data_IF_196456171085
#
_entry.id   IF_196456171085
#
_cell.length_a   1.000
_cell.length_b   1.000
_cell.length_c   1.000
_cell.angle_alpha   90.00
_cell.angle_beta   90.00
_cell.angle_gamma   90.00
#
_symmetry.space_group_name_H-M   'P 1'
#
loop_
_entity.id
_entity.type
_entity.pdbx_description
1 polymer ?
#
# COMPACT_ATOMS: atom_id res chain seq x y z
N UNK A 1 -1.87 -15.84 -19.97
CA UNK A 1 -0.99 -14.75 -19.18
C UNK A 1 -1.02 -13.60 -20.03
N UNK A 2 -1.43 -12.21 -19.77
CA UNK A 2 -1.70 -10.94 -20.53
C UNK A 2 -0.53 -10.30 -21.04
N UNK A 3 -0.23 -9.97 -21.71
CA UNK A 3 0.21 -9.21 -22.77
C UNK A 3 0.91 -8.15 -22.13
N UNK A 4 -0.09 -7.12 -21.45
CA UNK A 4 0.29 -5.85 -20.70
C UNK A 4 1.50 -5.61 -20.31
N UNK A 5 2.99 -6.53 -19.20
CA UNK A 5 3.86 -5.88 -19.30
C UNK A 5 5.18 -5.91 -20.12
N UNK A 6 4.78 -7.13 -21.28
CA UNK A 6 5.71 -7.48 -22.44
C UNK A 6 4.96 -6.22 -23.46
N UNK A 7 4.51 -5.41 -23.66
CA UNK A 7 3.94 -4.56 -24.51
C UNK A 7 3.89 -3.42 -24.23
N UNK A 8 3.91 -2.81 -22.81
CA UNK A 8 4.60 -1.82 -21.70
C UNK A 8 6.25 -1.57 -22.25
N UNK A 9 6.76 -2.79 -22.68
CA UNK A 9 8.18 -2.61 -22.30
C UNK A 9 9.05 -1.92 -21.58
N UNK A 10 10.04 -0.77 -22.27
CA UNK A 10 11.03 0.34 -21.22
C UNK A 10 9.92 1.26 -20.65
N UNK A 11 8.63 1.36 -21.09
CA UNK A 11 7.93 2.46 -20.40
C UNK A 11 7.40 2.49 -18.77
N UNK A 12 7.44 3.12 -18.06
CA UNK A 12 7.30 3.16 -16.89
C UNK A 12 6.27 3.32 -16.75
N UNK A 13 5.58 2.35 -15.56
CA UNK A 13 4.00 2.16 -15.12
C UNK A 13 3.42 3.66 -14.67
N UNK A 14 4.25 4.55 -14.43
CA UNK A 14 3.90 6.32 -13.98
C UNK A 14 3.26 6.92 -15.09
N UNK A 15 3.60 6.48 -16.53
CA UNK A 15 3.81 7.51 -17.55
C UNK A 15 2.25 6.39 -18.50
N UNK A 16 2.41 5.10 -18.59
CA UNK A 16 1.12 4.52 -18.66
C UNK A 16 0.04 4.55 -17.77
N UNK A 17 0.04 4.92 -16.66
CA UNK A 17 -1.12 5.37 -15.83
C UNK A 17 -1.68 6.80 -16.53
N UNK A 18 -0.68 7.54 -16.71
CA UNK A 18 -0.87 9.19 -17.05
C UNK A 18 -1.58 9.09 -18.74
N UNK A 19 -1.19 8.04 -19.28
CA UNK A 19 -2.28 7.70 -20.80
C UNK A 19 -3.48 7.20 -20.51
N UNK A 20 -4.20 6.12 -19.32
CA UNK A 20 -4.78 5.80 -19.09
C UNK A 20 -6.38 6.75 -18.13
N UNK A 21 -5.57 7.82 -17.80
CA UNK A 21 -6.14 8.81 -17.19
C UNK A 21 -6.00 8.11 -15.30
N UNK A 22 -5.31 8.78 -14.26
CA UNK A 22 -5.09 8.69 -13.02
C UNK A 22 -6.47 8.43 -12.12
N UNK A 23 -7.69 8.91 -12.56
CA UNK A 23 -9.37 8.52 -12.31
C UNK A 23 -9.78 7.09 -12.73
N UNK A 24 -8.66 6.65 -13.30
CA UNK A 24 -9.71 4.91 -13.66
C UNK A 24 -8.78 4.02 -13.36
N UNK A 25 -7.66 4.50 -13.81
CA UNK A 25 -6.69 3.20 -13.02
C UNK A 25 -5.42 3.98 -12.41
N UNK A 26 -4.63 3.55 -10.80
CA UNK A 26 -3.84 3.80 -10.21
C UNK A 26 -2.58 2.80 -10.53
N UNK A 27 -1.50 3.77 -10.16
CA UNK A 27 -0.18 2.37 -10.30
C UNK A 27 -0.12 0.67 -9.84
N UNK A 28 -0.48 0.64 -8.57
CA UNK A 28 -1.06 -0.90 -7.79
C UNK A 28 -1.90 -1.43 -8.78
N UNK A 29 -3.37 -0.71 -9.34
CA UNK A 29 -4.07 -1.72 -10.38
C UNK A 29 -3.42 -2.15 -11.66
N UNK A 30 -2.54 -0.95 -12.07
CA UNK A 30 -1.90 -1.45 -13.33
C UNK A 30 -1.12 -2.52 -13.02
N UNK A 31 -0.02 -2.51 -12.28
CA UNK A 31 0.45 -3.30 -11.99
C UNK A 31 0.07 -4.90 -11.18
N UNK A 32 -1.37 -4.69 -10.83
CA UNK A 32 -1.95 -6.20 -10.51
C UNK A 32 -2.58 -6.50 -11.81
N UNK A 33 -3.01 -5.69 -12.85
CA UNK A 33 -3.55 -5.53 -13.99
C UNK A 33 -2.36 -6.97 -15.11
N UNK A 34 -1.15 -5.98 -14.68
CA UNK A 34 0.18 -6.52 -15.78
C UNK A 34 0.45 -8.10 -14.97
N UNK A 35 0.36 -8.15 -14.16
CA UNK A 35 0.63 -9.50 -13.34
C UNK A 35 -0.21 -10.65 -13.47
N UNK A 36 -1.13 -9.92 -14.18
CA UNK A 36 -2.55 -11.50 -14.01
C UNK A 36 -2.93 -11.46 -12.69
N UNK A 37 -3.34 -10.62 -11.90
CA UNK A 37 -4.21 -10.61 -10.82
C UNK A 37 -5.47 -10.19 -10.86
N UNK A 38 -5.88 -9.36 -11.69
CA UNK A 38 -7.20 -8.98 -11.99
C UNK A 38 -7.21 -8.20 -13.42
N UNK A 39 -8.44 -8.49 -13.92
CA UNK A 39 -8.58 -8.06 -15.09
C UNK A 39 -9.49 -6.89 -15.04
N UNK A 40 -9.06 -5.58 -16.33
CA UNK A 40 -9.89 -4.48 -16.22
C UNK A 40 -11.29 -4.82 -16.68
N UNK A 41 -11.81 -3.71 -15.90
CA UNK A 41 -13.48 -3.39 -15.85
C UNK A 41 -13.76 -3.24 -17.75
N UNK A 42 -15.18 -3.59 -17.84
CA UNK A 42 -16.01 -2.85 -18.60
C UNK A 42 -15.47 -1.27 -19.18
N UNK A 43 -15.77 -0.63 -18.13
CA UNK A 43 -15.62 0.74 -18.35
C UNK A 43 -14.21 0.83 -18.40
N UNK A 44 -13.32 0.86 -18.02
CA UNK A 44 -11.27 0.87 -17.99
C UNK A 44 -10.89 0.20 -19.36
N UNK A 45 -11.60 -0.71 -19.51
CA UNK A 45 -10.76 -1.26 -21.09
C UNK A 45 -10.14 -0.56 -22.16
N UNK A 46 -11.46 0.52 -22.59
CA UNK A 46 -11.20 1.29 -23.80
C UNK A 46 -9.96 2.23 -23.56
N UNK A 47 -9.89 2.62 -22.21
CA UNK A 47 -8.96 3.31 -21.89
C UNK A 47 -7.31 2.92 -21.95
N UNK A 48 -7.17 1.36 -21.85
CA UNK A 48 -6.36 0.85 -21.52
C UNK A 48 -5.94 0.59 -23.11
N UNK A 49 -6.98 0.06 -24.10
CA UNK A 49 -6.41 -0.18 -25.32
C UNK A 49 -6.17 1.26 -25.87
N UNK A 50 -6.34 2.46 -25.38
CA UNK A 50 -6.12 3.55 -26.07
C UNK A 50 -4.84 3.94 -25.68
N UNK A 51 -4.56 3.75 -24.23
CA UNK A 51 -3.28 3.67 -24.36
C UNK A 51 -1.91 3.33 -24.72
N UNK A 52 -2.40 1.43 -25.03
CA UNK A 52 -1.36 0.74 -25.29
C UNK A 52 -1.38 0.46 -26.62
N UNK A 53 -2.43 1.22 -27.57
CA UNK A 53 -2.56 0.98 -29.02
C UNK A 53 -2.65 -0.08 -29.79
N UNK A 54 -3.70 -1.64 -28.85
CA UNK A 54 -4.04 -2.25 -28.98
C UNK A 54 -4.95 -3.22 -28.92
N UNK A 55 -5.50 -3.80 -29.06
CA UNK A 55 -7.31 -4.29 -29.17
C UNK A 55 -7.35 -5.57 -27.91
N UNK A 56 -8.19 -4.73 -27.17
CA UNK A 56 -8.26 -6.46 -26.07
C UNK A 56 -7.78 -7.71 -26.61
N UNK A 57 -7.86 -7.84 -27.27
CA UNK A 57 -7.81 -9.22 -28.06
C UNK A 57 -6.09 -9.23 -28.57
N UNK A 58 -5.60 -8.65 -28.13
CA UNK A 58 -4.05 -8.36 -28.64
C UNK A 58 -3.42 -8.43 -27.18
N UNK A 59 -4.35 -8.05 -26.47
CA UNK A 59 -3.38 -7.55 -24.65
C UNK A 59 -3.89 -8.74 -23.80
N UNK A 60 -4.97 -9.42 -24.04
CA UNK A 60 -5.36 -10.77 -23.20
C UNK A 60 -6.16 -11.69 -24.19
N UNK A 61 -5.42 -12.51 -23.46
CA UNK A 61 -5.72 -13.89 -24.72
C UNK A 61 -7.38 -14.45 -24.26
N UNK A 62 -8.00 -14.80 -25.50
CA UNK A 62 -9.89 -15.07 -25.64
C UNK A 62 -10.11 -15.30 -24.62
N UNK A 63 -9.16 -16.56 -23.51
CA UNK A 63 -9.38 -17.33 -22.52
C UNK A 63 -9.57 -16.85 -21.57
N UNK A 64 -9.05 -15.32 -20.73
CA UNK A 64 -9.60 -14.68 -19.85
C UNK A 64 -10.35 -13.26 -20.39
N UNK A 65 -10.83 -13.28 -21.40
CA UNK A 65 -11.64 -12.00 -21.74
C UNK A 65 -13.31 -12.86 -21.95
N UNK A 66 -13.53 -12.45 -20.65
CA UNK A 66 -15.15 -12.81 -20.24
C UNK A 66 -16.35 -12.15 -21.27
N UNK A 67 -16.75 -12.07 -22.20
CA UNK A 67 -17.96 -11.09 -22.64
C UNK A 67 -19.34 -11.24 -21.67
N UNK A 68 -19.08 -11.80 -20.51
CA UNK A 68 -20.44 -12.26 -19.97
C UNK A 68 -21.20 -13.51 -20.52
N UNK A 69 -20.84 -13.83 -21.38
CA UNK A 69 -21.68 -15.31 -22.19
C UNK A 69 -21.25 -16.79 -21.57
N UNK A 70 -20.14 -16.65 -20.77
CA UNK A 70 -19.59 -17.93 -20.16
C UNK A 70 -19.39 -17.91 -18.91
N UNK A 71 -20.16 -17.81 -17.83
CA UNK A 71 -20.34 -19.09 -16.63
C UNK A 71 -20.64 -18.65 -15.11
N UNK A 72 -20.63 -18.81 -14.28
CA UNK A 72 -20.39 -18.56 -12.89
C UNK A 72 -19.08 -18.51 -12.31
N UNK A 73 -18.82 -18.07 -11.65
CA UNK A 73 -17.50 -17.34 -10.80
C UNK A 73 -16.95 -19.01 -10.63
N UNK A 74 -15.83 -19.32 -11.98
CA UNK A 74 -14.88 -20.59 -11.66
C UNK A 74 -14.02 -20.19 -10.18
N UNK A 75 -14.35 -21.30 -9.68
CA UNK A 75 -13.66 -21.38 -8.05
C UNK A 75 -12.27 -21.56 -8.56
N UNK A 76 -11.66 -20.32 -8.15
CA UNK A 76 -10.50 -19.88 -8.21
C UNK A 76 -10.51 -20.74 -6.64
N UNK A 77 -9.47 -21.89 -6.72
CA UNK A 77 -9.15 -23.10 -5.46
C UNK A 77 -8.24 -21.79 -4.41
N UNK A 78 -8.86 -21.48 -3.61
CA UNK A 78 -8.36 -20.25 -3.11
C UNK A 78 -7.19 -21.86 -1.79
N UNK A 79 -6.00 -21.31 -2.62
CA UNK A 79 -5.47 -21.91 -1.61
C UNK A 79 -5.42 -21.18 -0.46
N UNK A 80 -5.86 -22.05 0.97
CA UNK A 80 -6.18 -21.33 2.16
C UNK A 80 -5.06 -20.39 2.27
N UNK A 81 -5.18 -18.86 2.07
CA UNK A 81 -4.42 -17.38 2.42
C UNK A 81 -4.58 -17.17 3.72
N UNK A 82 -3.81 -17.69 4.61
CA UNK A 82 -3.78 -17.78 6.82
C UNK A 82 -3.99 -16.51 6.43
N UNK A 83 -4.93 -15.87 7.14
CA UNK A 83 -5.51 -14.46 7.18
C UNK A 83 -4.25 -13.62 7.46
N UNK A 84 -3.55 -13.01 6.76
CA UNK A 84 -2.90 -11.95 7.39
C UNK A 84 -3.19 -11.45 8.26
N UNK A 85 -2.61 -11.80 9.49
CA UNK A 85 -2.74 -10.80 10.98
C UNK A 85 -2.86 -9.45 10.46
N UNK A 86 -4.02 -8.58 10.08
CA UNK A 86 -3.60 -7.17 10.27
C UNK A 86 -3.05 -6.30 11.37
N UNK A 87 -1.79 -6.49 11.17
CA UNK A 87 -1.09 -6.07 12.16
C UNK A 87 -1.03 -4.62 12.68
N UNK A 88 -1.47 -3.67 11.43
CA UNK A 88 -1.83 -2.08 11.48
C UNK A 88 -3.32 -1.90 11.59
N UNK A 89 -4.37 -2.82 11.84
CA UNK A 89 -5.83 -2.72 12.88
C UNK A 89 -5.14 -2.30 14.50
N UNK A 90 -3.97 -2.61 14.73
CA UNK A 90 -3.62 -2.35 15.87
C UNK A 90 -2.48 -1.82 16.35
N UNK A 91 -2.16 -0.80 15.07
CA UNK A 91 -1.09 0.12 15.09
C UNK A 91 -1.56 1.20 13.94
N UNK A 92 -1.42 2.74 15.04
CA UNK A 92 -1.65 3.84 14.23
C UNK A 92 -0.57 4.37 13.96
N UNK A 93 0.11 5.04 12.45
CA UNK A 93 1.11 6.31 12.05
C UNK A 93 0.63 7.16 13.16
N UNK A 94 1.75 7.77 13.93
CA UNK A 94 1.98 9.51 14.14
C UNK A 94 2.85 10.21 13.55
N UNK A 95 3.03 11.07 12.78
CA UNK A 95 4.24 11.89 12.29
C UNK A 95 3.89 13.15 12.83
N UNK A 96 5.28 13.86 13.48
CA UNK A 96 5.12 15.20 14.06
C UNK A 96 6.19 15.61 12.85
N UNK A 97 6.36 17.04 12.36
CA UNK A 97 7.56 17.80 12.21
C UNK A 97 8.65 18.49 13.16
N UNK A 98 10.02 17.84 13.21
CA UNK A 98 11.19 18.11 14.29
C UNK A 98 12.03 19.08 13.31
N UNK A 99 13.02 19.98 14.27
CA UNK A 99 13.92 20.71 13.30
C UNK A 99 15.22 19.62 13.40
N UNK A 100 15.92 19.86 11.94
CA UNK A 100 17.24 19.35 11.89
C UNK A 100 18.09 18.93 12.83
N UNK A 101 18.29 19.90 13.92
CA UNK A 101 18.88 19.27 14.81
C UNK A 101 18.49 18.36 16.05
N UNK A 102 17.40 18.27 15.97
CA UNK A 102 16.57 17.19 17.06
C UNK A 102 16.64 15.73 16.10
N UNK A 103 16.35 15.90 15.05
CA UNK A 103 16.41 14.73 13.78
C UNK A 103 18.02 14.07 13.85
N UNK A 104 18.66 14.68 13.90
CA UNK A 104 20.65 14.36 13.93
C UNK A 104 20.78 13.70 14.88
N UNK A 105 19.94 14.08 16.70
CA UNK A 105 20.14 13.24 17.82
C UNK A 105 19.31 12.32 17.57
N UNK A 106 18.58 11.75 17.07
CA UNK A 106 18.32 10.33 16.96
C UNK A 106 18.83 9.49 16.22
N UNK A 107 19.95 9.30 16.17
CA UNK A 107 21.16 8.42 15.12
C UNK A 107 20.65 6.93 15.94
N UNK A 108 21.24 5.78 15.19
CA UNK A 108 21.06 4.59 15.87
C UNK A 108 22.23 4.88 17.31
N UNK A 109 23.43 5.54 16.67
CA UNK A 109 24.79 5.47 17.95
C UNK A 109 24.04 5.62 19.17
N UNK A 110 23.81 6.97 19.25
CA UNK A 110 23.20 7.81 20.39
C UNK A 110 21.73 7.11 20.87
N UNK A 111 21.11 6.75 20.22
CA UNK A 111 20.13 6.00 21.02
C UNK A 111 20.50 4.55 21.63
N UNK A 112 21.27 3.63 20.97
CA UNK A 112 21.94 2.76 21.48
C UNK A 112 22.86 3.39 22.48
N UNK A 113 23.93 4.06 22.92
CA UNK A 113 24.14 4.45 24.09
C UNK A 113 23.45 4.69 25.30
N UNK A 114 22.50 5.61 24.94
CA UNK A 114 21.34 5.64 25.38
C UNK A 114 20.31 4.75 26.32
N UNK A 115 20.90 3.45 25.56
CA UNK A 115 20.10 2.13 26.27
C UNK A 115 18.80 2.06 25.31
N UNK A 116 18.07 2.53 24.54
CA UNK A 116 17.53 2.49 23.12
C UNK A 116 17.68 1.55 21.86
N UNK A 117 17.48 0.44 21.39
CA UNK A 117 17.17 -0.01 20.90
C UNK A 117 16.93 0.57 18.89
N UNK A 118 15.48 1.11 19.34
CA UNK A 118 15.46 2.22 18.10
C UNK A 118 15.03 3.59 18.55
N UNK A 119 14.58 4.47 17.24
CA UNK A 119 13.96 5.68 17.44
C UNK A 119 12.49 5.32 18.73
N UNK A 120 11.63 4.45 18.04
CA UNK A 120 10.58 4.08 18.71
C UNK A 120 10.51 3.31 19.83
N UNK A 121 11.69 2.51 20.49
CA UNK A 121 11.87 2.65 21.74
C UNK A 121 11.84 3.41 22.65
N UNK A 122 12.99 4.29 22.16
CA UNK A 122 12.93 5.43 23.19
C UNK A 122 11.55 6.55 23.02
N UNK A 123 10.95 6.54 21.77
CA UNK A 123 9.75 6.73 22.10
C UNK A 123 8.24 7.06 22.84
N UNK A 124 8.62 5.13 23.20
CA UNK A 124 7.71 4.46 23.75
C UNK A 124 7.90 4.56 25.14
N UNK A 125 9.06 4.93 25.50
CA UNK A 125 9.88 5.30 27.38
C UNK A 125 9.33 6.51 27.41
N UNK A 126 9.59 7.74 26.67
CA UNK A 126 9.11 9.02 26.90
C UNK A 126 7.23 9.27 27.02
N UNK A 127 6.68 8.07 26.02
CA UNK A 127 5.30 8.02 26.05
C UNK A 127 4.73 7.71 27.80
N UNK A 128 5.93 7.02 28.45
CA UNK A 128 5.38 5.39 29.51
C UNK A 128 6.02 6.92 30.69
N UNK A 129 6.62 7.40 30.51
CA UNK A 129 6.56 8.58 31.65
C UNK A 129 5.91 9.95 31.48
N UNK A 130 5.34 10.04 30.74
CA UNK A 130 4.21 10.83 30.32
C UNK A 130 3.05 10.42 30.83
N UNK A 131 2.21 9.68 30.79
CA UNK A 131 1.62 9.17 31.37
C UNK A 131 1.32 8.68 33.21
N UNK A 132 2.74 8.47 33.26
CA UNK A 132 3.16 7.98 34.76
C UNK A 132 2.54 10.13 35.21
N UNK A 133 3.40 10.64 34.74
CA UNK A 133 3.64 12.00 34.87
C UNK A 133 1.95 12.71 34.99
N UNK A 134 1.01 12.36 34.18
CA UNK A 134 -0.30 13.28 33.47
C UNK A 134 -1.16 12.12 35.28
N UNK A 135 -0.92 10.60 34.94
CA UNK A 135 -1.87 10.20 36.40
C UNK A 135 -1.48 10.76 37.74
N UNK A 136 -0.23 11.22 38.57
CA UNK A 136 0.22 12.10 39.11
C UNK A 136 -0.69 13.26 39.37
N UNK A 137 -0.39 13.93 38.31
CA UNK A 137 -1.57 15.18 38.22
C UNK A 137 -2.63 15.39 38.56
N UNK A 138 -3.29 14.11 37.96
CA UNK A 138 -4.79 14.00 37.92
C UNK A 138 -4.77 13.16 39.42
N UNK A 139 -4.45 12.95 40.33
CA UNK A 139 -3.94 12.07 41.62
C UNK A 139 -5.10 13.47 42.49
N UNK A 140 -3.66 14.48 42.50
CA UNK A 140 -3.71 15.54 43.13
C UNK A 140 -4.74 16.32 42.78
N UNK A 141 -5.11 16.34 41.31
CA UNK A 141 -6.39 17.56 41.40
C UNK A 141 -7.66 16.59 42.09
N UNK A 142 -7.59 15.29 42.34
CA UNK A 142 -9.13 14.69 43.03
C UNK A 142 -8.81 15.23 44.65
N UNK A 143 -7.89 15.57 44.73
CA UNK A 143 -7.84 15.72 46.39
C UNK A 143 -7.74 16.92 47.00
N UNK A 144 -7.97 17.71 45.92
CA UNK A 144 -8.20 19.42 46.05
C UNK A 144 -9.81 19.22 45.96
#
# INVERSE_FOLDING_TARGET
MNNLKTVRGTTPLREMVKRIDRRSVDIPLLSKMENGVCLPTVDTMPAIERAYGLTRSDLYPAAELDFGVSAPAAGTEDKPTKPRRDYHRLKCKRTFRIPPSLAAILNPEVLNTCGYGTAQDWFYACIRRLEAQNAAILSHRKER
#
